data_IF_518188672528
#
_entry.id   IF_518188672528
#
_cell.length_a   1.000
_cell.length_b   1.000
_cell.length_c   1.000
_cell.angle_alpha   90.00
_cell.angle_beta   90.00
_cell.angle_gamma   90.00
#
_symmetry.space_group_name_H-M   'P 1'
#
loop_
_entity.id
_entity.type
_entity.pdbx_description
1 polymer ?
#
# COMPACT_ATOMS: atom_id res chain seq x y z
N UNK A 1 6.41 -1.38 -24.39
CA UNK A 1 6.49 -2.58 -23.48
C UNK A 1 6.76 -2.20 -22.48
N UNK A 2 6.35 -2.77 -21.06
CA UNK A 2 6.22 -2.63 -20.11
C UNK A 2 7.60 -3.46 -19.67
N UNK A 3 8.88 -3.43 -18.86
CA UNK A 3 9.82 -4.28 -18.71
C UNK A 3 8.96 -5.22 -17.76
N UNK A 4 9.58 -6.91 -18.13
CA UNK A 4 8.74 -7.66 -17.49
C UNK A 4 9.49 -7.59 -15.91
N UNK A 5 8.58 -7.81 -15.17
CA UNK A 5 8.84 -8.27 -13.30
C UNK A 5 10.01 -9.14 -12.81
N UNK A 6 11.00 -8.75 -12.52
CA UNK A 6 12.32 -9.95 -12.21
C UNK A 6 12.08 -10.91 -10.96
N UNK A 7 11.61 -10.57 -10.44
CA UNK A 7 10.83 -10.52 -8.93
C UNK A 7 10.01 -12.21 -9.28
N UNK A 8 10.09 -13.47 -8.66
CA UNK A 8 9.20 -14.29 -8.46
C UNK A 8 7.63 -13.76 -7.33
N UNK A 9 6.06 -13.91 -8.69
CA UNK A 9 5.02 -14.08 -7.71
C UNK A 9 4.92 -14.33 -6.48
N UNK A 10 4.55 -13.60 -5.64
CA UNK A 10 3.91 -13.98 -4.32
C UNK A 10 2.71 -15.00 -4.86
N UNK A 11 2.86 -16.15 -3.68
CA UNK A 11 1.31 -17.25 -3.48
C UNK A 11 0.35 -16.82 -2.73
N UNK A 12 -0.77 -16.91 -3.20
CA UNK A 12 -2.17 -16.56 -2.56
C UNK A 12 -2.12 -17.52 -1.38
N UNK A 13 -1.74 -17.00 -0.15
CA UNK A 13 -1.84 -17.50 0.90
C UNK A 13 -3.46 -17.79 1.66
N UNK A 14 -4.47 -16.76 1.26
CA UNK A 14 -5.01 -16.57 1.62
C UNK A 14 -5.51 -15.79 2.63
N UNK A 15 -4.35 -15.39 3.43
CA UNK A 15 -4.39 -14.63 4.19
C UNK A 15 -5.50 -13.18 4.35
N UNK A 16 -5.93 -13.00 3.07
CA UNK A 16 -6.64 -11.56 2.98
C UNK A 16 -7.93 -12.02 2.82
N UNK A 17 -8.07 -13.08 2.62
CA UNK A 17 -9.70 -13.75 2.53
C UNK A 17 -10.92 -13.21 3.08
N UNK A 18 -10.68 -12.72 4.51
CA UNK A 18 -12.05 -12.16 5.24
C UNK A 18 -12.17 -10.77 4.49
N UNK A 19 -11.17 -9.88 3.87
CA UNK A 19 -11.46 -8.63 3.51
C UNK A 19 -12.10 -8.52 2.43
N UNK A 20 -13.39 -8.66 2.27
CA UNK A 20 -14.46 -8.89 1.53
C UNK A 20 -15.21 -7.43 1.23
N UNK A 21 -16.11 -7.34 0.13
CA UNK A 21 -16.89 -6.45 0.16
C UNK A 21 -18.19 -6.45 0.90
N UNK A 22 -17.96 -5.03 1.50
CA UNK A 22 -18.54 -4.90 2.73
C UNK A 22 -18.37 -4.67 3.90
N UNK A 23 -17.23 -5.31 4.01
CA UNK A 23 -16.43 -4.88 5.50
C UNK A 23 -16.04 -3.08 5.44
N UNK A 24 -16.28 -2.71 6.80
CA UNK A 24 -16.28 -1.57 6.99
C UNK A 24 -14.23 -1.13 7.59
N UNK A 25 -13.92 -0.15 7.03
CA UNK A 25 -12.89 0.23 7.94
C UNK A 25 -12.78 0.53 9.26
N UNK A 26 -11.88 0.55 10.16
CA UNK A 26 -11.94 0.68 11.38
C UNK A 26 -11.89 2.48 11.57
N UNK A 27 -11.88 3.21 12.65
CA UNK A 27 -12.06 4.53 12.55
C UNK A 27 -10.94 4.69 13.67
N UNK A 28 -9.73 4.44 12.51
CA UNK A 28 -8.46 4.59 13.31
C UNK A 28 -7.26 6.49 12.34
N UNK A 29 -7.25 6.86 13.21
CA UNK A 29 -6.43 8.39 12.52
C UNK A 29 -4.90 7.75 12.54
N UNK A 30 -4.31 7.85 11.47
CA UNK A 30 -2.68 7.24 11.64
C UNK A 30 -1.75 8.55 11.01
N UNK A 31 -0.88 9.24 11.60
CA UNK A 31 -0.01 10.10 10.54
C UNK A 31 0.50 9.87 9.51
N UNK A 32 -0.03 11.03 8.80
CA UNK A 32 0.77 11.21 6.78
C UNK A 32 1.75 12.07 6.97
N UNK A 33 2.45 11.65 5.77
CA UNK A 33 3.52 12.74 4.94
C UNK A 33 2.84 14.22 4.55
N UNK A 34 1.52 14.10 4.86
CA UNK A 34 0.52 15.41 4.59
C UNK A 34 0.36 16.43 5.84
N UNK A 35 1.42 15.83 6.94
CA UNK A 35 1.77 16.43 8.34
C UNK A 35 0.47 16.41 9.15
N UNK A 36 -0.71 15.53 8.64
CA UNK A 36 -1.84 15.85 9.89
C UNK A 36 -1.84 13.96 9.74
N UNK A 37 -2.73 13.54 10.85
CA UNK A 37 -3.31 12.36 11.07
C UNK A 37 -4.10 12.46 10.46
N UNK A 38 -4.72 10.87 9.48
CA UNK A 38 -5.69 10.66 8.22
C UNK A 38 -6.32 9.73 8.73
N UNK A 39 -7.97 9.32 9.27
CA UNK A 39 -8.39 8.79 9.46
C UNK A 39 -9.17 7.93 8.13
N UNK A 40 -8.99 7.24 7.41
CA UNK A 40 -9.32 6.94 5.98
C UNK A 40 -11.04 6.42 5.95
N UNK A 41 -11.22 5.67 7.19
CA UNK A 41 -12.80 5.53 7.16
C UNK A 41 -13.93 6.84 6.94
N UNK A 42 -13.26 7.76 7.24
CA UNK A 42 -14.29 9.08 7.41
C UNK A 42 -13.59 10.03 5.97
N UNK A 43 -12.78 9.47 5.02
CA UNK A 43 -13.19 9.58 3.74
C UNK A 43 -14.19 10.01 2.82
N UNK A 44 -15.12 10.66 2.45
CA UNK A 44 -16.38 10.87 1.46
C UNK A 44 -15.85 10.31 0.15
N UNK A 45 -16.70 9.92 -0.38
CA UNK A 45 -15.94 9.15 -1.81
C UNK A 45 -15.37 7.65 -1.74
N UNK A 46 -14.07 7.49 -2.99
CA UNK A 46 -14.06 6.49 -3.40
C UNK A 46 -12.52 7.16 -3.02
N UNK A 47 -11.70 5.52 -2.44
CA UNK A 47 -10.57 5.59 -2.00
C UNK A 47 -9.96 4.19 -2.72
N UNK A 48 -8.39 4.26 -2.97
CA UNK A 48 -7.64 3.68 -2.82
C UNK A 48 -6.10 3.82 -1.74
N UNK A 49 -6.54 2.70 -1.17
CA UNK A 49 -5.16 2.61 -0.14
C UNK A 49 -4.45 1.28 -0.30
N UNK A 50 -3.20 1.34 -0.81
CA UNK A 50 -2.70 0.10 -1.18
C UNK A 50 -1.80 0.13 -0.08
N UNK A 51 -1.50 -1.00 0.60
CA UNK A 51 -0.50 -1.48 1.81
C UNK A 51 0.64 -2.24 1.10
N UNK A 52 1.91 -1.92 1.49
CA UNK A 52 3.45 -1.80 1.13
C UNK A 52 4.11 -2.21 2.22
N UNK A 53 4.88 -3.66 1.81
CA UNK A 53 6.07 -3.88 3.26
C UNK A 53 7.04 -2.78 3.34
N UNK A 54 8.01 -2.23 2.05
CA UNK A 54 8.75 -1.88 2.70
C UNK A 54 9.63 -1.01 1.36
N UNK A 55 10.37 0.69 1.72
CA UNK A 55 10.68 1.12 0.34
C UNK A 55 11.83 1.10 0.13
N UNK A 56 12.75 0.37 1.18
CA UNK A 56 14.28 0.78 1.40
C UNK A 56 15.00 2.31 2.15
N UNK A 57 15.98 2.43 1.94
CA UNK A 57 16.74 3.72 2.08
C UNK A 57 18.04 3.69 1.60
N UNK A 58 18.58 4.48 -0.20
CA UNK A 58 19.33 4.77 -0.44
C UNK A 58 20.92 4.58 0.23
N UNK A 59 21.53 3.33 0.01
CA UNK A 59 23.05 3.17 0.07
C UNK A 59 22.96 2.26 1.44
N UNK A 60 21.76 2.03 1.65
CA UNK A 60 21.00 1.13 2.79
C UNK A 60 21.12 -0.20 2.17
N UNK A 61 21.57 -1.62 2.93
CA UNK A 61 20.92 -3.03 2.63
C UNK A 61 19.69 -3.04 2.79
N UNK A 62 18.87 -3.67 2.05
CA UNK A 62 17.64 -4.33 2.24
C UNK A 62 17.56 -5.70 3.81
N UNK A 63 16.56 -6.03 4.08
CA UNK A 63 16.41 -6.92 5.27
C UNK A 63 17.09 -8.23 4.58
N UNK A 64 17.38 -8.66 5.83
CA UNK A 64 17.83 -10.21 5.37
C UNK A 64 17.23 -10.46 4.51
N UNK A 65 17.61 -11.77 4.01
CA UNK A 65 16.50 -12.40 2.62
C UNK A 65 15.76 -12.16 1.96
N UNK A 66 15.82 -10.88 1.84
CA UNK A 66 14.72 -9.74 1.49
C UNK A 66 14.60 -10.59 -0.07
N UNK A 67 15.23 -10.73 -0.83
CA UNK A 67 15.49 -11.25 -2.58
C UNK A 67 14.68 -12.46 -1.81
N UNK A 68 14.57 -13.42 -1.58
CA UNK A 68 14.02 -14.64 -1.34
C UNK A 68 12.36 -15.05 -0.90
N UNK A 69 12.18 -13.52 -0.60
CA UNK A 69 11.00 -13.46 -0.06
C UNK A 69 9.62 -12.64 -1.11
N UNK A 70 9.06 -13.92 -1.59
CA UNK A 70 8.05 -13.64 -2.53
C UNK A 70 7.49 -12.08 -2.46
N UNK A 71 6.88 -11.82 -3.35
CA UNK A 71 6.50 -10.02 -3.06
C UNK A 71 7.30 -9.37 -2.06
N UNK A 72 7.91 -9.38 -1.72
CA UNK A 72 9.02 -8.19 -0.83
C UNK A 72 8.84 -6.88 -1.72
N UNK A 73 9.60 -7.40 -3.11
CA UNK A 73 9.89 -6.09 -3.59
C UNK A 73 8.86 -5.83 -4.51
N UNK A 74 9.15 -3.86 -4.65
CA UNK A 74 8.06 -3.63 -5.80
C UNK A 74 7.60 -2.52 -4.83
N UNK A 75 7.83 -1.92 -4.05
CA UNK A 75 6.63 -0.94 -3.24
C UNK A 75 7.43 0.43 -3.87
N UNK A 76 8.29 1.00 -4.51
CA UNK A 76 8.81 2.11 -4.89
C UNK A 76 8.74 1.64 -6.51
N UNK A 77 7.98 0.68 -6.92
CA UNK A 77 7.66 0.94 -8.33
C UNK A 77 6.18 1.09 -8.28
N UNK A 78 5.68 0.33 -7.49
CA UNK A 78 4.09 0.58 -7.22
C UNK A 78 3.39 1.88 -6.26
N UNK A 79 3.78 2.42 -5.75
CA UNK A 79 3.80 3.94 -5.02
C UNK A 79 4.19 4.72 -5.95
N UNK A 80 5.05 4.94 -7.03
CA UNK A 80 5.83 5.26 -8.36
C UNK A 80 4.77 5.42 -9.51
N UNK A 81 4.03 4.16 -9.65
CA UNK A 81 2.88 3.64 -11.04
C UNK A 81 1.59 4.77 -10.06
N UNK A 82 1.06 4.67 -9.06
CA UNK A 82 0.42 5.21 -8.12
C UNK A 82 0.71 7.04 -8.74
N UNK A 83 1.44 7.59 -8.12
CA UNK A 83 2.19 8.81 -8.56
C UNK A 83 1.71 9.48 -9.91
N UNK A 84 2.02 8.09 -11.02
CA UNK A 84 2.48 8.45 -12.60
C UNK A 84 0.64 8.74 -13.13
N UNK A 85 0.11 8.02 -12.56
CA UNK A 85 -1.61 7.78 -12.65
C UNK A 85 -2.68 8.74 -12.05
N UNK A 86 -1.79 9.48 -10.89
CA UNK A 86 -2.37 10.50 -10.43
C UNK A 86 -3.95 11.35 -10.99
N UNK A 87 -3.30 11.66 -12.07
CA UNK A 87 -4.44 12.73 -12.82
C UNK A 87 -5.68 12.04 -13.62
N UNK A 88 -5.56 10.69 -13.88
CA UNK A 88 -6.36 10.07 -13.99
C UNK A 88 -7.15 9.27 -12.44
N UNK A 89 -6.99 9.29 -11.68
CA UNK A 89 -7.23 8.78 -10.25
C UNK A 89 -8.55 10.21 -9.95
N UNK A 90 -7.30 11.25 -9.96
CA UNK A 90 -8.39 12.61 -9.73
C UNK A 90 -9.26 12.82 -10.55
N UNK A 91 -9.34 12.60 -11.77
CA UNK A 91 -10.72 12.86 -12.43
C UNK A 91 -11.77 12.29 -12.68
N UNK A 92 -11.61 10.96 -11.75
CA UNK A 92 -12.37 10.10 -11.33
C UNK A 92 -13.15 10.55 -10.10
N UNK A 93 -12.98 11.19 -9.26
CA UNK A 93 -12.87 11.72 -7.43
C UNK A 93 -12.00 11.07 -6.75
N UNK A 94 -11.15 10.03 -6.93
CA UNK A 94 -10.49 9.12 -6.64
C UNK A 94 -9.48 9.45 -5.94
N UNK A 95 -9.40 9.45 -4.34
CA UNK A 95 -8.06 9.39 -3.72
C UNK A 95 -7.19 8.61 -3.34
N UNK A 96 -5.73 8.19 -3.07
CA UNK A 96 -4.80 7.14 -3.28
C UNK A 96 -4.38 7.67 -1.68
N UNK A 97 -4.15 6.51 -1.00
CA UNK A 97 -3.27 6.51 0.07
C UNK A 97 -2.03 5.27 -0.10
N UNK A 98 -1.27 5.37 0.68
CA UNK A 98 -0.23 4.72 0.65
C UNK A 98 -0.06 4.13 2.38
N UNK A 99 -0.10 2.60 2.88
CA UNK A 99 0.32 2.60 3.83
C UNK A 99 1.08 1.26 4.13
N UNK A 100 2.03 1.88 5.32
CA UNK A 100 3.15 0.78 5.93
C UNK A 100 2.89 0.64 7.11
N UNK A 101 4.11 -0.22 7.94
CA UNK A 101 4.71 -0.16 9.25
C UNK A 101 6.05 0.40 9.35
N UNK A 102 6.09 0.99 8.03
CA UNK A 102 7.67 1.96 8.36
C UNK A 102 6.88 3.38 9.49
N UNK A 103 8.27 4.12 10.28
CA UNK A 103 7.94 5.35 10.47
C UNK A 103 7.41 6.43 9.66
N UNK A 104 7.09 7.21 10.42
CA UNK A 104 6.55 8.59 9.67
C UNK A 104 8.01 9.39 8.82
N UNK A 105 8.61 9.13 9.74
CA UNK A 105 10.22 10.12 9.49
C UNK A 105 10.80 8.90 7.73
N UNK A 106 10.84 7.79 7.63
CA UNK A 106 10.84 6.89 7.01
C UNK A 106 10.45 6.76 5.53
N UNK A 107 9.06 7.33 6.07
CA UNK A 107 8.05 7.71 4.99
C UNK A 107 7.92 9.26 4.23
N UNK A 108 8.39 9.52 4.96
CA UNK A 108 8.59 11.05 4.53
C UNK A 108 9.92 11.63 3.36
N UNK A 109 11.21 10.79 3.97
CA UNK A 109 12.24 10.43 3.42
C UNK A 109 11.73 9.92 1.80
N UNK A 110 11.39 8.85 2.04
CA UNK A 110 10.33 7.80 0.41
C UNK A 110 9.78 8.64 -0.15
N UNK A 111 8.49 9.64 0.60
CA UNK A 111 7.79 10.99 -0.67
C UNK A 111 8.64 11.60 -1.38
N UNK A 112 9.62 12.29 -0.16
CA UNK A 112 10.40 13.07 -0.85
C UNK A 112 11.57 12.42 -1.95
N UNK A 113 12.28 11.29 -1.69
CA UNK A 113 13.09 11.04 -3.18
C UNK A 113 12.30 10.40 -4.15
N UNK A 114 10.99 10.16 -3.97
CA UNK A 114 10.15 9.58 -5.11
C UNK A 114 9.40 10.37 -5.82
N UNK A 115 9.43 11.54 -4.86
CA UNK A 115 7.97 12.60 -5.69
C UNK A 115 6.92 12.04 -5.22
N UNK A 116 6.87 10.96 -4.31
CA UNK A 116 5.23 10.70 -3.94
C UNK A 116 4.44 12.40 -3.42
N UNK A 117 3.10 12.19 -4.43
CA UNK A 117 2.39 13.46 -3.93
C UNK A 117 0.73 13.24 -3.14
N UNK A 118 0.16 12.21 -2.96
CA UNK A 118 -0.46 11.76 -2.35
C UNK A 118 -0.01 11.50 -1.26
N UNK A 119 -0.73 11.14 0.31
CA UNK A 119 -0.61 11.10 1.39
C UNK A 119 -0.10 9.15 1.51
N UNK A 120 1.18 9.46 2.50
CA UNK A 120 1.68 7.78 2.90
C UNK A 120 1.46 7.78 4.53
N UNK A 121 0.56 6.81 4.77
CA UNK A 121 0.11 6.56 6.32
C UNK A 121 1.32 5.49 6.79
N UNK A 122 1.76 5.97 8.53
CA UNK A 122 2.45 5.52 9.47
C UNK A 122 1.19 4.34 10.67
N UNK A 123 1.49 3.33 9.83
CA UNK A 123 0.82 2.71 10.95
C UNK A 123 2.32 1.59 11.80
N UNK A 124 3.03 2.45 12.48
CA UNK A 124 4.11 1.81 12.77
C UNK A 124 3.59 0.83 14.20
N UNK A 125 2.77 1.45 14.65
CA UNK A 125 1.94 0.75 15.74
C UNK A 125 1.16 -0.39 15.54
N UNK A 126 1.41 -0.93 14.05
CA UNK A 126 -0.01 -1.62 13.52
C UNK A 126 -1.45 -1.75 13.98
N UNK A 127 -1.51 -0.84 14.98
CA UNK A 127 -3.49 -0.18 15.03
C UNK A 127 -4.34 -0.40 14.10
N UNK A 128 -3.88 -0.14 12.65
CA UNK A 128 -4.92 -0.21 11.22
C UNK A 128 -4.51 -1.98 11.18
N UNK A 129 -3.25 -2.14 11.05
CA UNK A 129 -3.14 -4.03 10.63
C UNK A 129 -3.81 -4.66 11.85
N UNK A 130 -3.47 -4.66 12.91
CA UNK A 130 -4.31 -5.63 13.85
C UNK A 130 -5.71 -5.28 13.42
N UNK A 131 -6.39 -4.36 13.74
CA UNK A 131 -8.01 -3.90 13.65
C UNK A 131 -8.26 -5.17 12.52
N UNK A 132 -7.70 -5.37 11.03
CA UNK A 132 -8.05 -5.32 10.14
C UNK A 132 -7.39 -6.95 9.80
N UNK A 133 -6.64 -7.22 11.04
CA UNK A 133 -5.66 -8.39 10.24
C UNK A 133 -4.85 -8.64 9.45
N UNK A 134 -4.40 -7.46 9.06
CA UNK A 134 -3.32 -7.47 7.91
C UNK A 134 -2.41 -8.54 7.67
N UNK A 135 -2.11 -9.09 6.81
CA UNK A 135 -1.10 -10.13 6.61
C UNK A 135 0.25 -9.48 6.62
N UNK A 136 0.98 -10.57 7.25
CA UNK A 136 2.46 -10.20 7.49
C UNK A 136 3.39 -10.81 7.29
N UNK A 137 5.10 -10.66 7.05
CA UNK A 137 5.85 -11.56 7.24
C UNK A 137 6.61 -11.21 8.13
N UNK A 138 7.64 -11.48 8.53
CA UNK A 138 8.87 -11.23 9.56
C UNK A 138 10.12 -11.70 8.69
N UNK A 139 11.11 -10.29 8.95
CA UNK A 139 12.48 -10.70 8.55
C UNK A 139 13.75 -10.03 8.89
N UNK A 140 14.65 -10.30 9.53
CA UNK A 140 15.62 -9.41 10.50
C UNK A 140 15.20 -8.93 11.88
N UNK A 141 14.49 -9.91 12.08
CA UNK A 141 13.65 -9.58 13.14
C UNK A 141 12.31 -8.24 13.66
N UNK A 142 12.28 -8.06 11.93
CA UNK A 142 11.30 -6.56 12.00
C UNK A 142 9.99 -7.60 11.13
N UNK A 143 8.93 -7.21 11.72
CA UNK A 143 7.69 -7.58 10.75
C UNK A 143 7.33 -6.58 9.63
N UNK A 144 6.86 -6.57 8.65
CA UNK A 144 6.51 -6.30 7.65
C UNK A 144 4.86 -6.77 7.26
N UNK A 145 4.19 -5.83 6.58
CA UNK A 145 2.88 -5.96 6.07
C UNK A 145 3.04 -6.65 4.62
N UNK A 146 1.95 -7.56 4.41
CA UNK A 146 2.44 -7.86 2.77
C UNK A 146 1.36 -6.95 2.35
N UNK A 147 2.02 -6.71 0.41
CA UNK A 147 1.67 -6.17 -0.17
C UNK A 147 0.13 -6.29 -0.44
N UNK A 148 -1.00 -5.81 -0.42
CA UNK A 148 -2.32 -5.57 -0.73
C UNK A 148 -2.83 -4.50 -1.37
N UNK A 149 -4.05 -4.08 -1.81
CA UNK A 149 -5.06 -3.25 -1.89
C UNK A 149 -6.54 -2.93 -1.40
N UNK A 150 -7.00 -2.21 -0.99
CA UNK A 150 -8.28 -2.11 -0.74
C UNK A 150 -9.24 -1.03 -1.52
N UNK A 151 -9.85 -1.24 -2.57
CA UNK A 151 -10.56 -0.03 -3.01
C UNK A 151 -11.90 0.38 -1.61
N UNK A 152 -12.51 1.29 -1.28
CA UNK A 152 -13.21 1.33 0.08
C UNK A 152 -14.03 3.07 -0.66
N UNK A 153 -15.24 2.58 -0.50
CA UNK A 153 -16.41 3.59 -0.99
C UNK A 153 -16.56 4.00 0.64
N UNK A 154 -16.91 5.22 0.59
CA UNK A 154 -17.17 5.87 2.06
C UNK A 154 -17.10 4.93 3.54
N UNK A 155 -15.87 4.33 3.77
CA UNK A 155 -15.56 4.13 4.96
C UNK A 155 -15.83 2.22 5.03
N UNK A 156 -16.35 1.69 3.47
CA UNK A 156 -16.50 0.10 3.43
C UNK A 156 -15.54 -0.38 2.35
N UNK A 157 -15.18 -1.03 2.34
CA UNK A 157 -14.36 -2.42 1.71
C UNK A 157 -15.42 -2.60 -0.20
N UNK A 158 -14.71 -2.16 -1.19
CA UNK A 158 -15.58 -2.55 -2.37
C UNK A 158 -14.81 -3.71 -2.70
N UNK A 159 -13.86 -3.84 -2.70
CA UNK A 159 -12.84 -4.57 -3.42
C UNK A 159 -11.36 -4.84 -2.52
N UNK A 160 -11.16 -6.34 -2.23
CA UNK A 160 -9.24 -6.13 -1.94
C UNK A 160 -8.69 -7.06 -3.21
N UNK A 161 -7.65 -6.41 -3.55
CA UNK A 161 -6.79 -7.55 -4.26
C UNK A 161 -5.37 -7.88 -3.48
N UNK A 162 -5.54 -9.03 -3.21
CA UNK A 162 -4.28 -9.84 -2.64
C UNK A 162 -4.16 -10.73 -3.74
N UNK A 163 -3.09 -11.49 -3.57
CA UNK A 163 -1.61 -10.66 -3.85
C UNK A 163 -1.64 -9.79 -4.92
N UNK A 164 -1.07 -8.94 -4.68
CA UNK A 164 -0.80 -8.12 -5.52
C UNK A 164 0.58 -8.31 -6.78
N UNK A 165 0.07 -8.43 -8.33
CA UNK A 165 1.09 -8.84 -9.04
C UNK A 165 0.92 -8.53 -9.92
N UNK A 166 1.89 -7.97 -11.17
CA UNK A 166 3.13 -7.33 -10.59
C UNK A 166 2.67 -5.71 -10.27
N UNK A 167 3.72 -5.23 -9.35
CA UNK A 167 3.07 -4.06 -8.13
C UNK A 167 3.91 -2.80 -9.33
N UNK A 168 4.16 -2.65 -10.46
CA UNK A 168 4.54 -2.04 -11.29
C UNK A 168 3.45 -1.34 -12.33
N UNK A 169 3.02 -2.45 -12.53
CA UNK A 169 1.53 -1.93 -13.30
C UNK A 169 0.03 -1.88 -12.74
N UNK A 170 0.08 -2.50 -11.28
CA UNK A 170 -0.93 -2.49 -10.41
C UNK A 170 -1.92 -0.88 -10.20
N UNK A 171 -1.21 -0.01 -10.17
CA UNK A 171 -1.80 1.19 -10.58
C UNK A 171 -2.42 1.58 -11.66
N UNK A 172 -1.86 1.34 -12.89
CA UNK A 172 -2.56 1.18 -14.34
C UNK A 172 -3.85 0.01 -14.16
N UNK A 173 -3.79 -0.74 -13.70
CA UNK A 173 -4.88 -2.23 -13.86
C UNK A 173 -5.60 -1.32 -12.71
N UNK A 174 -5.35 -1.09 -11.64
CA UNK A 174 -6.85 -0.75 -10.71
C UNK A 174 -7.36 0.46 -11.36
N UNK A 175 -6.62 1.47 -11.90
CA UNK A 175 -7.36 2.95 -12.58
C UNK A 175 -8.24 2.19 -13.67
N UNK A 176 -8.04 1.00 -14.60
CA UNK A 176 -9.08 0.81 -15.58
C UNK A 176 -9.81 -0.05 -15.21
N UNK A 177 -9.50 -0.53 -13.95
CA UNK A 177 -10.93 -1.50 -13.76
C UNK A 177 -12.07 -0.29 -12.85
N UNK A 178 -11.58 0.56 -12.23
CA UNK A 178 -11.98 1.54 -11.99
C UNK A 178 -12.94 2.25 -12.98
N UNK A 179 -14.36 1.61 -13.60
CA UNK A 179 -14.80 2.57 -14.47
C UNK A 179 -16.20 3.22 -13.98
#
# INVERSE_FOLDING_TARGET
>A
MHAQWPWPAPDDDGAASHLVAGTTLPAIALPSTAGVDIDVSKIAGRVVLFVYPFTGTPGSANPPGWDDIRGAHGSTPEAEGFRDMMPGYALRGVKVFGLSAQRSADQELFARRAAITFPLLSDAAFAFADALRLPRFETGGVTYLKRLTMIVGDGVIEQTIYPVHPPHTHAADILRALS
#
